data_IF_261227790880
#
_entry.id   IF_261227790880
#
_cell.length_a   1.000
_cell.length_b   1.000
_cell.length_c   1.000
_cell.angle_alpha   90.00
_cell.angle_beta   90.00
_cell.angle_gamma   90.00
#
_symmetry.space_group_name_H-M   'P 1'
#
loop_
_entity.id
_entity.type
_entity.pdbx_description
1 polymer ?
#
# COMPACT_ATOMS: atom_id res chain seq x y z
N UNK A 1 17.03 -10.01 4.96
CA UNK A 1 16.61 -9.05 4.16
C UNK A 1 15.76 -9.89 3.16
N UNK A 2 14.43 -9.40 2.33
CA UNK A 2 13.28 -10.22 1.67
C UNK A 2 13.77 -9.99 0.26
N UNK A 3 14.14 -10.82 -0.46
CA UNK A 3 14.10 -10.77 -1.94
C UNK A 3 13.62 -10.43 -2.56
N UNK A 4 13.07 -9.29 -3.52
CA UNK A 4 11.93 -9.32 -4.47
C UNK A 4 12.66 -9.02 -6.06
N UNK A 5 11.35 -9.99 -6.88
CA UNK A 5 11.76 -9.99 -8.04
C UNK A 5 10.28 -10.09 -8.87
N UNK A 6 9.86 -8.96 -9.65
CA UNK A 6 8.59 -8.76 -10.11
C UNK A 6 8.86 -8.66 -11.74
N UNK A 7 7.39 -8.97 -12.44
CA UNK A 7 7.24 -8.56 -13.68
C UNK A 7 7.65 -7.48 -14.14
N UNK A 8 7.86 -6.93 -15.13
CA UNK A 8 7.84 -5.85 -15.95
C UNK A 8 6.16 -5.26 -15.74
N UNK A 9 6.15 -3.75 -15.48
CA UNK A 9 5.24 -3.35 -14.88
C UNK A 9 4.80 -3.49 -13.79
N UNK A 10 5.17 -4.19 -13.17
CA UNK A 10 4.91 -4.40 -11.65
C UNK A 10 5.33 -2.84 -10.84
N UNK A 11 4.93 -2.56 -9.83
CA UNK A 11 5.46 -1.33 -8.95
C UNK A 11 5.46 -2.36 -7.48
N UNK A 12 6.29 -2.13 -6.64
CA UNK A 12 6.91 -1.77 -5.38
C UNK A 12 6.89 -0.51 -4.41
N UNK A 13 5.91 -0.50 -3.76
CA UNK A 13 6.44 0.48 -2.46
C UNK A 13 6.38 0.32 -1.29
N UNK A 14 7.41 1.18 -0.48
CA UNK A 14 7.73 0.82 0.61
C UNK A 14 8.27 2.10 1.26
N UNK A 15 7.91 2.14 2.92
CA UNK A 15 8.51 3.17 3.81
C UNK A 15 10.02 3.54 3.18
N UNK A 16 10.62 4.84 2.83
CA UNK A 16 11.39 5.26 2.82
C UNK A 16 12.45 5.48 3.95
N UNK A 17 11.80 4.99 4.82
CA UNK A 17 13.02 4.51 5.86
C UNK A 17 13.37 3.27 6.14
N UNK A 18 13.04 2.05 5.11
CA UNK A 18 13.49 1.11 5.71
C UNK A 18 15.08 0.76 4.64
N UNK A 19 15.88 0.43 5.34
CA UNK A 19 17.24 -0.30 4.65
C UNK A 19 17.02 -1.50 3.67
N UNK A 20 17.48 -1.05 2.16
CA UNK A 20 17.31 -1.92 1.13
C UNK A 20 18.44 -1.68 0.05
N UNK A 21 18.94 -2.81 -0.35
CA UNK A 21 19.78 -2.77 -1.39
C UNK A 21 19.34 -3.59 -2.73
N UNK A 22 20.41 -2.58 -3.69
CA UNK A 22 19.93 -3.45 -5.04
C UNK A 22 21.28 -4.58 -5.27
N UNK A 23 20.73 -5.88 -5.44
CA UNK A 23 21.75 -6.97 -5.86
C UNK A 23 22.25 -6.86 -7.13
N UNK A 24 23.58 -6.72 -7.35
CA UNK A 24 24.45 -6.26 -8.87
C UNK A 24 23.67 -7.45 -9.82
N UNK A 25 23.28 -6.80 -10.84
CA UNK A 25 23.25 -7.77 -11.88
C UNK A 25 24.34 -8.57 -12.46
N UNK A 26 23.50 -9.95 -12.47
CA UNK A 26 25.02 -10.70 -13.28
C UNK A 26 25.16 -10.53 -14.43
N UNK A 27 23.97 -10.34 -15.52
CA UNK A 27 24.09 -10.22 -16.60
C UNK A 27 23.22 -9.41 -17.50
N UNK A 28 23.19 -8.60 -18.55
CA UNK A 28 22.41 -7.37 -18.86
C UNK A 28 22.09 -6.67 -17.83
N UNK A 29 20.86 -5.96 -18.20
CA UNK A 29 20.54 -4.16 -17.50
C UNK A 29 19.12 -4.41 -16.79
N UNK A 30 18.95 -3.90 -15.59
CA UNK A 30 17.78 -3.94 -15.12
C UNK A 30 17.09 -2.26 -15.17
N UNK A 31 16.58 -1.75 -16.34
CA UNK A 31 15.89 -0.68 -16.45
C UNK A 31 14.81 -0.52 -15.17
N UNK A 32 14.60 0.81 -13.94
CA UNK A 32 13.37 1.22 -13.37
C UNK A 32 13.35 1.93 -13.19
N UNK A 33 12.30 2.86 -13.00
CA UNK A 33 11.54 3.81 -12.77
C UNK A 33 12.01 3.61 -11.35
N UNK A 34 12.16 4.95 -10.72
CA UNK A 34 12.62 4.82 -9.10
C UNK A 34 11.90 6.27 -8.83
N UNK A 35 11.31 6.75 -7.81
CA UNK A 35 10.85 8.22 -7.00
C UNK A 35 10.38 8.01 -5.69
N UNK A 36 9.69 8.88 -5.11
CA UNK A 36 8.99 8.79 -3.94
C UNK A 36 7.57 9.72 -4.10
N UNK A 37 6.64 9.34 -3.02
CA UNK A 37 5.62 9.83 -3.18
C UNK A 37 5.40 10.42 -1.62
N UNK A 38 5.05 11.51 -1.83
CA UNK A 38 4.17 12.02 -0.07
C UNK A 38 3.18 11.65 0.50
N UNK A 39 2.63 10.69 1.42
CA UNK A 39 1.61 10.79 2.01
C UNK A 39 0.69 11.91 2.73
N UNK A 40 -0.64 11.86 2.07
CA UNK A 40 -1.31 12.65 3.00
C UNK A 40 -0.86 12.72 4.52
N UNK A 41 -0.53 11.18 4.87
CA UNK A 41 -0.90 10.48 6.32
C UNK A 41 0.33 10.74 6.87
N UNK A 42 0.76 11.92 7.76
CA UNK A 42 1.97 11.79 8.42
C UNK A 42 2.73 10.59 8.44
N UNK A 43 1.82 10.11 9.72
CA UNK A 43 2.09 8.69 10.69
C UNK A 43 2.36 7.72 10.05
N UNK A 44 3.34 6.88 9.96
CA UNK A 44 3.18 5.71 9.37
C UNK A 44 2.09 4.66 10.04
N UNK A 45 2.12 4.63 11.33
CA UNK A 45 1.16 3.74 12.40
C UNK A 45 -0.35 3.71 11.80
N UNK A 46 -1.00 5.25 11.34
CA UNK A 46 -2.28 5.72 11.09
C UNK A 46 -1.83 5.74 9.65
N UNK A 47 -1.36 5.32 9.49
CA UNK A 47 -1.38 4.99 7.69
C UNK A 47 -1.57 3.42 7.53
N UNK A 48 -0.82 2.67 8.33
CA UNK A 48 -0.87 1.68 7.86
C UNK A 48 -2.53 0.84 8.42
N UNK A 49 -2.92 1.60 10.00
CA UNK A 49 -4.14 1.48 10.16
C UNK A 49 -5.25 1.73 9.38
N UNK A 50 -5.31 2.90 8.20
CA UNK A 50 -5.74 3.36 7.49
C UNK A 50 -6.20 2.21 6.62
N UNK A 51 -5.42 1.72 5.99
CA UNK A 51 -4.99 1.24 5.01
C UNK A 51 -5.48 -0.28 5.38
N UNK A 52 -5.44 -0.79 6.20
CA UNK A 52 -6.04 -2.13 7.02
C UNK A 52 -7.45 -1.74 7.16
N UNK A 53 -8.26 -0.77 7.47
CA UNK A 53 -9.77 -0.40 7.50
C UNK A 53 -10.03 -0.40 6.34
N UNK A 54 -9.47 0.55 5.22
CA UNK A 54 -10.01 0.47 3.98
C UNK A 54 -9.86 -0.91 3.61
N UNK A 55 -8.86 -1.59 3.40
CA UNK A 55 -8.62 -3.04 3.01
C UNK A 55 -10.17 -4.13 3.79
N UNK A 56 -10.51 -3.71 5.01
CA UNK A 56 -11.75 -4.39 5.32
C UNK A 56 -12.38 -4.37 4.96
N UNK A 57 -12.65 -3.04 4.55
CA UNK A 57 -14.16 -2.07 4.16
C UNK A 57 -14.06 -2.95 2.38
N UNK A 58 -13.30 -2.90 1.75
CA UNK A 58 -13.29 -3.58 0.41
C UNK A 58 -13.89 -5.00 0.94
N UNK A 59 -13.42 -5.64 1.23
CA UNK A 59 -13.37 -7.36 1.33
C UNK A 59 -14.95 -7.56 2.06
N UNK A 60 -15.21 -6.52 2.88
CA UNK A 60 -16.65 -6.43 3.53
C UNK A 60 -18.04 -6.64 2.33
N UNK A 61 -17.45 -5.21 1.29
CA UNK A 61 -18.37 -4.86 0.12
C UNK A 61 -18.30 -6.27 -1.05
N UNK A 62 -17.40 -6.88 -0.91
CA UNK A 62 -17.08 -7.86 -1.96
C UNK A 62 -17.89 -9.38 -1.79
N UNK A 63 -17.76 -9.65 -0.33
CA UNK A 63 -18.67 -10.48 0.46
C UNK A 63 -20.10 -10.07 0.44
N UNK A 64 -20.80 -9.08 0.93
CA UNK A 64 -22.05 -8.62 1.16
C UNK A 64 -23.20 -7.91 0.42
N UNK A 65 -22.03 -7.09 -0.51
CA UNK A 65 -22.46 -5.88 -1.32
C UNK A 65 -22.76 -4.79 -0.31
N UNK A 66 -23.37 -3.85 -0.54
CA UNK A 66 -24.00 -2.71 0.07
C UNK A 66 -24.93 -2.72 1.55
N UNK A 67 -24.55 -2.80 2.69
CA UNK A 67 -24.81 -3.52 3.78
C UNK A 67 -24.58 -1.82 5.09
N UNK A 68 -25.37 -2.14 6.08
CA UNK A 68 -25.55 -1.07 7.33
C UNK A 68 -24.07 -0.82 7.65
N UNK A 69 -22.84 -2.69 7.87
CA UNK A 69 -21.89 -2.43 7.98
C UNK A 69 -20.91 -1.86 7.41
N UNK A 70 -21.35 -1.70 6.24
CA UNK A 70 -20.56 -1.15 4.65
C UNK A 70 -20.27 0.18 5.12
N UNK A 71 -22.01 1.06 5.27
CA UNK A 71 -21.66 2.00 5.00
C UNK A 71 -20.96 2.70 6.27
N UNK A 72 -21.16 1.93 7.44
CA UNK A 72 -20.32 2.73 8.83
C UNK A 72 -19.02 2.56 8.63
N UNK A 73 -18.55 1.50 8.22
CA UNK A 73 -16.96 1.45 7.91
C UNK A 73 -16.78 2.38 6.84
N UNK A 74 -17.35 2.72 5.75
CA UNK A 74 -16.83 3.67 4.95
C UNK A 74 -17.03 5.50 5.67
N UNK A 75 -18.20 5.17 6.03
CA UNK A 75 -17.85 6.72 7.05
C UNK A 75 -17.18 6.91 7.69
N UNK A 76 -16.46 5.81 8.55
CA UNK A 76 -15.76 5.76 9.82
C UNK A 76 -14.00 6.14 8.38
N UNK A 77 -14.25 5.46 7.51
CA UNK A 77 -12.86 5.71 7.03
C UNK A 77 -12.70 7.22 6.00
N UNK A 78 -13.42 7.60 6.07
CA UNK A 78 -13.71 9.00 5.08
C UNK A 78 -13.72 10.42 6.66
N UNK A 79 -13.81 9.77 7.65
CA UNK A 79 -13.69 10.92 8.98
C UNK A 79 -12.46 10.83 9.35
N UNK A 80 -11.41 9.66 9.52
CA UNK A 80 -10.00 9.11 9.67
C UNK A 80 -8.83 10.06 8.19
N UNK A 81 -9.78 10.52 7.29
CA UNK A 81 -9.10 11.33 6.57
C UNK A 81 -9.21 12.85 6.11
N UNK A 82 -10.09 12.82 6.63
CA UNK A 82 -10.66 14.75 7.05
C UNK A 82 -9.41 15.46 7.61
#
# INVERSE_FOLDING_TARGET
MRALTMAAGSLVAYPSTSLHQIAQAQRGVRKVAAGWARSYIRDPAERELLFELNTARRQLFAREGQSAGFDLMSKSVANLLR
#
